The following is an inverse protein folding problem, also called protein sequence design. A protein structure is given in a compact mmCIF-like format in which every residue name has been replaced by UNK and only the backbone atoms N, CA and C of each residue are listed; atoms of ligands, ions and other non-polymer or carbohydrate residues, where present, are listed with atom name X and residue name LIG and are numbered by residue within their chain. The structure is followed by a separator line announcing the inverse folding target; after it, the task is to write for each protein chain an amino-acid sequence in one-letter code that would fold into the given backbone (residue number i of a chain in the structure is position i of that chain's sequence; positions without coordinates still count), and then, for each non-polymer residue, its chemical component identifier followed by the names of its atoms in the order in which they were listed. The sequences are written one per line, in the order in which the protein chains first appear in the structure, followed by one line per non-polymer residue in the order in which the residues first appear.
data_IF_202961711087
#
_entry.id   IF_202961711087
#
_cell.length_a   1.000
_cell.length_b   1.000
_cell.length_c   1.000
_cell.angle_alpha   90.00
_cell.angle_beta   90.00
_cell.angle_gamma   90.00
#
_symmetry.space_group_name_H-M   'P 1'
#
loop_
_entity.id
_entity.type
_entity.pdbx_description
1 polymer ?
#
# COMPACT_ATOMS: atom_id res chain seq x y z
N UNK A 1 -24.13 -15.02 10.62
CA UNK A 1 -22.76 -15.46 11.31
C UNK A 1 -21.72 -14.84 10.57
N UNK A 2 -20.44 -13.73 11.53
CA UNK A 2 -19.36 -13.10 10.71
C UNK A 2 -18.43 -14.42 10.27
N UNK A 3 -18.30 -13.89 9.29
CA UNK A 3 -17.20 -14.86 8.28
C UNK A 3 -15.83 -15.57 9.21
N UNK A 4 -15.62 -16.78 9.19
CA UNK A 4 -14.29 -17.29 9.96
C UNK A 4 -12.70 -16.82 9.09
N UNK A 5 -12.06 -16.24 9.70
CA UNK A 5 -10.81 -15.16 8.91
C UNK A 5 -10.21 -16.32 7.30
N UNK A 6 -10.34 -17.31 7.95
CA UNK A 6 -9.19 -18.45 6.77
C UNK A 6 -10.73 -18.46 5.42
N UNK A 7 -12.01 -18.36 5.96
CA UNK A 7 -13.06 -18.49 4.53
C UNK A 7 -13.34 -17.22 4.21
N UNK A 8 -12.97 -16.18 4.43
CA UNK A 8 -12.61 -14.35 4.18
C UNK A 8 -11.65 -14.16 3.10
N UNK A 9 -10.11 -15.26 3.55
CA UNK A 9 -9.17 -15.10 2.62
C UNK A 9 -9.32 -15.87 1.49
N UNK A 10 -9.59 -17.28 1.95
CA UNK A 10 -9.97 -17.67 0.64
C UNK A 10 -10.88 -16.68 -0.56
N UNK A 11 -12.01 -16.41 0.16
CA UNK A 11 -13.11 -15.53 -1.01
C UNK A 11 -13.00 -14.54 -1.15
N UNK A 12 -11.95 -13.53 -0.66
CA UNK A 12 -11.98 -12.38 -0.63
C UNK A 12 -10.52 -12.05 -0.30
N UNK A 13 -9.50 -12.73 0.11
CA UNK A 13 -8.36 -12.17 0.63
C UNK A 13 -7.39 -11.23 -0.40
N UNK A 14 -7.83 -11.43 -2.03
CA UNK A 14 -6.91 -10.80 -2.75
C UNK A 14 -8.07 -9.91 -3.49
N UNK A 15 -9.16 -9.86 -3.63
CA UNK A 15 -10.21 -8.57 -3.54
C UNK A 15 -10.22 -7.74 -2.68
N UNK A 16 -9.45 -7.71 -0.99
CA UNK A 16 -9.20 -6.56 -0.39
C UNK A 16 -8.16 -6.20 -0.74
N UNK A 17 -6.75 -7.01 -0.89
CA UNK A 17 -5.81 -6.20 -1.53
C UNK A 17 -6.27 -5.00 -2.55
N UNK A 18 -6.99 -5.33 -3.81
CA UNK A 18 -7.41 -4.75 -4.99
C UNK A 18 -8.46 -3.29 -4.07
N UNK A 19 -8.95 -3.43 -3.43
CA UNK A 19 -9.79 -2.31 -2.79
C UNK A 19 -9.50 -1.79 -1.98
N UNK A 20 -7.88 -2.49 -0.92
CA UNK A 20 -7.33 -1.45 -0.22
C UNK A 20 -6.60 0.09 -1.28
N UNK A 21 -6.59 -0.63 -2.58
CA UNK A 21 -5.45 0.10 -3.68
C UNK A 21 -6.46 0.94 -4.37
N UNK A 22 -8.06 1.25 -3.88
CA UNK A 22 -8.79 2.01 -4.46
C UNK A 22 -9.43 2.98 -2.85
N UNK A 23 -8.71 2.90 -1.84
CA UNK A 23 -9.25 3.76 -0.93
C UNK A 23 -8.52 4.89 -0.81
N UNK A 24 -9.77 6.28 -0.88
CA UNK A 24 -9.13 7.72 -1.47
C UNK A 24 -9.43 7.83 -2.75
N UNK A 25 -9.71 6.38 -3.43
CA UNK A 25 -9.41 6.98 -4.79
C UNK A 25 -10.50 6.56 -6.02
N UNK A 26 -10.83 7.93 -6.61
CA UNK A 26 -11.75 7.31 -7.86
C UNK A 26 -11.90 5.89 -8.79
N UNK A 27 -13.34 5.00 -8.28
CA UNK A 27 -13.15 4.32 -9.20
C UNK A 27 -13.84 4.70 -10.87
N UNK A 28 -12.41 4.80 -12.01
CA UNK A 28 -12.46 5.44 -12.94
C UNK A 28 -12.23 4.35 -14.16
N UNK A 29 -11.48 3.22 -13.84
CA UNK A 29 -11.33 2.35 -14.61
C UNK A 29 -12.86 1.83 -15.72
N UNK A 30 -12.34 1.45 -17.11
CA UNK A 30 -13.08 1.72 -18.22
C UNK A 30 -12.42 0.46 -18.71
N UNK A 31 -13.28 -0.18 -19.67
CA UNK A 31 -12.87 -1.48 -20.69
C UNK A 31 -11.73 -0.98 -21.20
N UNK A 32 -11.07 -0.38 -21.72
CA UNK A 32 -9.91 0.10 -22.47
C UNK A 32 -8.88 0.93 -21.13
N UNK A 33 -9.22 1.81 -20.44
CA UNK A 33 -8.05 2.04 -19.57
C UNK A 33 -7.97 2.09 -18.23
N UNK A 34 -6.97 1.78 -17.52
CA UNK A 34 -6.90 1.06 -16.39
C UNK A 34 -7.12 2.60 -15.36
N UNK A 35 -7.40 2.81 -14.06
CA UNK A 35 -7.55 3.66 -13.08
C UNK A 35 -5.67 3.83 -12.73
N UNK A 36 -5.87 5.05 -11.90
CA UNK A 36 -4.23 5.07 -11.20
C UNK A 36 -4.51 3.97 -10.28
N UNK A 37 -5.42 3.47 -9.33
CA UNK A 37 -5.65 2.59 -8.57
C UNK A 37 -5.49 1.60 -8.81
N UNK A 38 -5.58 0.75 -10.01
CA UNK A 38 -5.14 -0.61 -10.72
C UNK A 38 -4.04 -0.26 -10.99
N UNK A 39 -3.27 0.78 -11.38
CA UNK A 39 -2.03 0.67 -12.00
C UNK A 39 -0.72 1.17 -10.70
N UNK A 40 -1.34 1.10 -9.80
CA UNK A 40 -0.62 1.31 -8.52
C UNK A 40 -0.62 -0.43 -8.18
N UNK A 41 -1.86 -0.86 -8.15
CA UNK A 41 -1.85 -2.28 -7.59
C UNK A 41 -1.11 -3.33 -8.09
N UNK A 42 -1.03 -2.99 -9.39
CA UNK A 42 -0.36 -4.05 -10.59
C UNK A 42 0.85 -3.91 -10.73
N UNK A 43 1.17 -2.45 -10.76
CA UNK A 43 3.27 -1.99 -10.37
C UNK A 43 3.68 -2.87 -9.25
N UNK A 44 2.82 -2.59 -8.37
CA UNK A 44 2.97 -3.05 -6.60
C UNK A 44 3.25 -4.93 -6.88
N UNK A 45 1.73 -5.68 -6.92
CA UNK A 45 1.82 -6.75 -6.84
C UNK A 45 1.96 -7.91 -8.03
N UNK A 46 2.13 -7.68 -9.14
CA UNK A 46 2.93 -8.34 -10.32
C UNK A 46 4.48 -8.30 -9.93
N UNK A 47 5.14 -8.04 -9.62
CA UNK A 47 6.50 -8.11 -9.28
C UNK A 47 6.72 -8.64 -8.08
N UNK A 48 5.69 -8.43 -7.04
CA UNK A 48 5.77 -9.26 -5.34
C UNK A 48 5.41 -10.31 -5.61
N UNK A 49 4.48 -10.90 -5.84
CA UNK A 49 3.28 -12.06 -5.92
C UNK A 49 2.24 -11.98 -7.52
N UNK A 50 3.34 -12.74 -8.19
CA UNK A 50 2.17 -12.64 -9.53
C UNK A 50 1.51 -13.70 -9.54
N UNK A 51 0.89 -14.50 -8.60
CA UNK A 51 -0.10 -15.89 -8.64
C UNK A 51 -1.04 -14.92 -7.82
N UNK A 52 -1.42 -13.46 -7.09
CA UNK A 52 -2.43 -12.80 -6.00
C UNK A 52 -2.63 -12.31 -7.38
N UNK A 53 -2.28 -11.58 -8.46
CA UNK A 53 -3.16 -11.14 -9.42
C UNK A 53 -4.06 -11.91 -10.43
N UNK A 54 -3.66 -13.59 -10.36
CA UNK A 54 -4.74 -14.43 -10.96
C UNK A 54 -5.49 -14.90 -9.75
N UNK A 55 -5.59 -14.72 -8.16
CA UNK A 55 -6.70 -14.86 -7.62
C UNK A 55 -7.28 -13.78 -7.48
N UNK A 56 -7.17 -12.49 -7.37
CA UNK A 56 -7.55 -11.43 -7.47
C UNK A 56 -8.86 -11.06 -8.84
N UNK A 57 -7.95 -11.75 -9.61
CA UNK A 57 -8.81 -11.75 -10.93
C UNK A 57 -10.18 -12.87 -10.79
N UNK A 58 -10.39 -13.90 -10.36
CA UNK A 58 -11.03 -14.46 -10.08
C UNK A 58 -12.06 -14.70 -8.71
N UNK A 59 -11.23 -13.96 -7.97
CA UNK A 59 -12.38 -13.86 -6.38
C UNK A 59 -13.08 -12.20 -7.25
N UNK A 60 -12.97 -11.29 -7.87
CA UNK A 60 -13.20 -10.35 -8.37
C UNK A 60 -14.21 -10.63 -8.81
N UNK A 61 -13.97 -11.70 -10.37
CA UNK A 61 -15.25 -12.28 -11.00
C UNK A 61 -16.46 -13.00 -10.49
N UNK A 62 -15.86 -13.78 -9.78
CA UNK A 62 -16.77 -14.39 -8.94
C UNK A 62 -17.68 -13.56 -8.06
N UNK A 63 -17.03 -12.47 -7.51
CA UNK A 63 -18.10 -11.48 -6.51
C UNK A 63 -19.39 -10.94 -7.69
N UNK A 64 -18.40 -10.36 -8.75
CA UNK A 64 -19.89 -9.85 -9.36
C UNK A 64 -20.70 -10.36 -9.56
N UNK A 65 -20.10 -11.44 -9.98
CA UNK A 65 -21.14 -12.75 -10.66
C UNK A 65 -22.57 -12.97 -9.62
N UNK A 66 -21.86 -12.82 -8.68
CA UNK A 66 -22.85 -13.29 -7.13
C UNK A 66 -23.33 -12.25 -6.42
N UNK A 67 -23.30 -10.98 -6.55
CA UNK A 67 -23.46 -9.92 -5.53
C UNK A 67 -24.20 -10.44 -4.37
N UNK A 68 -23.62 -10.21 -3.31
CA UNK A 68 -24.86 -10.79 -1.99
C UNK A 68 -25.67 -9.77 -1.83
N UNK A 69 -26.57 -10.09 -1.51
CA UNK A 69 -27.99 -9.68 -0.87
C UNK A 69 -27.79 -8.28 0.19
N UNK A 70 -27.95 -7.21 0.02
CA UNK A 70 -27.79 -6.47 1.17
C UNK A 70 -27.83 -6.87 2.37
N UNK A 71 -28.79 -7.78 2.60
CA UNK A 71 -28.80 -7.82 4.34
C UNK A 71 -28.07 -9.00 4.63
N UNK A 72 -27.43 -9.62 3.76
CA UNK A 72 -26.10 -10.50 4.07
C UNK A 72 -24.85 -9.72 3.96
N UNK A 73 -24.64 -8.75 3.46
CA UNK A 73 -23.45 -7.55 3.56
C UNK A 73 -23.14 -6.98 4.89
N UNK A 74 -24.53 -6.41 5.22
CA UNK A 74 -24.73 -6.24 6.98
C UNK A 74 -24.49 -7.05 8.02
N UNK A 75 -24.66 -8.24 8.14
CA UNK A 75 -24.63 -9.25 8.75
C UNK A 75 -23.21 -9.78 8.88
N UNK A 76 -22.15 -9.39 8.02
CA UNK A 76 -21.04 -9.54 7.99
C UNK A 76 -20.43 -11.15 6.98
N UNK A 77 -21.49 -11.52 6.47
CA UNK A 77 -21.58 -13.14 5.85
C UNK A 77 -20.86 -12.57 4.09
N UNK A 78 -20.63 -11.36 4.00
CA UNK A 78 -19.74 -11.15 2.81
C UNK A 78 -18.67 -9.76 3.13
N UNK A 79 -17.90 -9.76 1.78
CA UNK A 79 -17.15 -8.58 1.90
C UNK A 79 -17.87 -6.99 1.46
N UNK A 80 -17.53 -6.40 2.15
CA UNK A 80 -18.05 -4.82 1.78
C UNK A 80 -17.34 -3.96 0.97
N UNK A 81 -17.54 -4.13 -0.20
CA UNK A 81 -16.57 -2.62 -1.28
C UNK A 81 -16.88 -1.66 -0.52
N UNK A 82 -15.36 -0.96 -0.33
CA UNK A 82 -15.71 0.74 -0.03
C UNK A 82 -16.04 1.53 -0.83
N UNK A 83 -16.42 2.48 -0.27
CA UNK A 83 -17.41 3.61 -0.42
C UNK A 83 -15.89 4.09 -2.56
N UNK A 84 -16.40 3.88 -2.92
CA UNK A 84 -15.84 4.45 -4.89
C UNK A 84 -16.54 4.87 -5.58
N UNK A 85 -16.96 6.03 -4.74
CA UNK A 85 -17.95 7.31 -5.15
C UNK A 85 -18.84 6.69 -6.33
N UNK A 86 -19.33 4.89 -6.91
CA UNK A 86 -19.99 4.55 -7.94
C UNK A 86 -21.15 4.19 -7.06
N UNK A 87 -22.06 4.57 -7.98
CA UNK A 87 -23.46 3.71 -7.31
C UNK A 87 -23.62 2.43 -7.25
N UNK A 88 -24.19 2.17 -6.50
CA UNK A 88 -24.30 -0.15 -6.21
C UNK A 88 -24.70 -0.40 -7.03
N UNK A 89 -25.93 0.02 -8.30
CA UNK A 89 -25.97 -0.49 -9.31
C UNK A 89 -24.84 -1.08 -10.05
N UNK A 90 -23.65 0.19 -10.23
CA UNK A 90 -22.39 -0.17 -11.44
C UNK A 90 -21.04 -0.67 -10.82
N UNK A 91 -21.67 -1.27 -9.16
CA UNK A 91 -20.08 -1.91 -8.65
C UNK A 91 -20.06 -3.00 -9.65
N UNK A 92 -20.84 -3.34 -10.13
CA UNK A 92 -20.66 -5.34 -10.02
C UNK A 92 -20.76 -5.42 -11.86
N UNK A 93 -20.55 -4.37 -12.42
CA UNK A 93 -20.23 -4.28 -13.86
C UNK A 93 -18.85 -3.49 -13.78
N UNK A 94 -18.12 -2.73 -12.97
CA UNK A 94 -17.06 -1.77 -12.67
C UNK A 94 -15.83 -3.17 -12.29
N UNK A 95 -16.50 -4.40 -11.62
CA UNK A 95 -15.84 -5.44 -10.80
C UNK A 95 -14.92 -6.47 -12.11
N UNK A 96 -16.07 -6.46 -12.70
CA UNK A 96 -16.25 -7.45 -14.67
C UNK A 96 -15.06 -6.33 -15.19
N UNK A 97 -14.67 -4.83 -15.07
CA UNK A 97 -14.00 -4.32 -16.05
C UNK A 97 -12.44 -4.65 -15.14
N UNK A 98 -12.32 -4.69 -13.58
CA UNK A 98 -11.32 -4.71 -12.91
C UNK A 98 -11.05 -6.23 -13.33
N UNK A 99 -11.75 -7.09 -13.17
CA UNK A 99 -11.37 -8.90 -13.29
C UNK A 99 -10.79 -8.52 -14.83
N UNK A 100 -10.78 -8.21 -15.77
CA UNK A 100 -10.58 -8.06 -17.23
C UNK A 100 -9.43 -7.44 -17.59
N UNK A 101 -8.88 -6.56 -16.67
CA UNK A 101 -7.92 -6.05 -16.84
C UNK A 101 -6.87 -6.83 -15.90
N UNK A 102 -7.04 -7.11 -15.00
CA UNK A 102 -6.07 -8.43 -13.89
C UNK A 102 -5.88 -9.38 -14.67
N UNK A 103 -6.81 -9.97 -15.93
CA UNK A 103 -6.93 -11.16 -16.96
C UNK A 103 -5.29 -10.87 -17.79
N UNK A 104 -5.97 -9.54 -18.63
CA UNK A 104 -4.85 -9.53 -19.43
C UNK A 104 -3.76 -9.14 -18.85
N UNK A 105 -3.45 -8.55 -17.73
CA UNK A 105 -1.97 -8.56 -16.81
C UNK A 105 -1.44 -9.90 -17.04
N UNK A 106 -2.17 -10.75 -16.39
CA UNK A 106 -1.56 -12.22 -16.50
C UNK A 106 -1.36 -13.12 -17.84
N UNK A 107 -2.36 -12.86 -18.88
CA UNK A 107 -2.35 -13.69 -20.58
C UNK A 107 -1.46 -12.96 -20.59
N UNK A 108 -1.07 -11.15 -20.87
CA UNK A 108 -0.21 -10.97 -21.65
C UNK A 108 1.20 -10.31 -21.57
N UNK A 109 0.57 -10.16 -19.79
CA UNK A 109 1.78 -9.18 -19.71
C UNK A 109 1.72 -8.11 -19.65
N UNK A 110 0.41 -7.46 -19.34
CA UNK A 110 -0.11 -5.90 -19.73
C UNK A 110 0.36 -5.38 -18.09
N UNK A 111 1.47 -4.89 -17.83
CA UNK A 111 1.60 -4.17 -16.24
C UNK A 111 2.24 -2.81 -16.48
N UNK A 112 2.22 -1.87 -15.64
CA UNK A 112 2.17 -0.68 -15.73
C UNK A 112 4.08 -0.67 -15.64
N UNK A 113 5.05 0.46 -15.73
CA UNK A 113 6.12 0.38 -16.04
C UNK A 113 6.85 0.64 -14.59
N UNK A 114 7.52 0.15 -14.45
CA UNK A 114 7.78 0.43 -13.09
C UNK A 114 8.42 1.92 -12.71
N UNK A 115 8.04 2.97 -11.92
CA UNK A 115 7.72 4.05 -11.35
C UNK A 115 8.00 4.28 -9.98
N UNK A 116 8.20 5.77 -9.60
CA UNK A 116 8.19 6.21 -8.13
C UNK A 116 6.40 5.83 -7.67
N UNK A 117 5.90 5.74 -6.49
CA UNK A 117 4.70 5.15 -5.95
C UNK A 117 3.69 6.60 -6.68
N UNK A 118 2.81 6.17 -6.79
CA UNK A 118 1.49 7.23 -7.24
C UNK A 118 0.74 7.30 -6.67
N UNK A 119 0.44 6.46 -5.42
CA UNK A 119 -0.71 6.77 -4.57
C UNK A 119 -0.81 6.58 -2.96
N UNK A 120 -0.97 6.72 -2.35
CA UNK A 120 -0.51 6.52 -0.85
C UNK A 120 -1.10 5.66 -0.39
N UNK A 121 -1.78 3.93 -1.07
CA UNK A 121 -1.57 2.96 -1.02
C UNK A 121 -0.03 2.63 -1.38
N UNK A 122 0.25 2.87 -2.39
CA UNK A 122 1.45 2.28 -2.94
C UNK A 122 2.42 2.55 -2.36
N UNK A 123 2.48 3.44 -1.56
CA UNK A 123 3.57 4.13 -0.79
C UNK A 123 3.83 3.13 0.48
N UNK A 124 2.85 3.03 1.18
CA UNK A 124 2.41 2.36 2.01
C UNK A 124 2.84 0.61 1.83
N UNK A 125 2.11 0.29 0.90
CA UNK A 125 2.37 -1.52 0.03
C UNK A 125 3.72 -1.40 -0.04
N UNK A 126 4.24 -0.56 -0.95
CA UNK A 126 5.93 -0.70 -1.01
C UNK A 126 7.02 -0.38 -0.15
N UNK A 127 6.58 0.54 1.17
CA UNK A 127 7.50 0.44 2.15
C UNK A 127 6.67 0.61 3.49
N UNK A 128 6.33 -0.39 4.07
CA UNK A 128 5.42 -0.91 4.72
C UNK A 128 6.53 -0.45 6.35
N UNK A 129 7.77 -0.94 6.54
CA UNK A 129 8.53 -1.03 7.55
C UNK A 129 8.92 0.49 7.66
N UNK A 130 8.82 1.28 6.57
CA UNK A 130 9.63 2.88 6.32
C UNK A 130 8.39 3.53 7.27
N UNK A 131 7.19 3.50 6.27
CA UNK A 131 5.78 4.07 7.16
C UNK A 131 5.85 3.65 8.65
N UNK A 132 6.19 2.50 9.30
CA UNK A 132 5.72 2.20 10.70
C UNK A 132 6.95 3.13 11.39
N UNK A 133 8.40 3.01 11.36
CA UNK A 133 9.06 4.39 11.64
C UNK A 133 8.85 5.91 11.48
N UNK A 134 8.69 5.95 10.32
CA UNK A 134 8.30 7.36 10.05
C UNK A 134 6.49 8.02 10.98
N UNK A 135 5.79 7.19 10.65
CA UNK A 135 4.22 7.46 11.46
C UNK A 135 4.56 7.10 12.54
N UNK A 136 5.22 6.20 13.25
CA UNK A 136 5.04 5.88 14.48
C UNK A 136 6.10 6.47 15.45
N UNK A 137 7.37 6.93 14.73
CA UNK A 137 8.53 7.53 16.23
C UNK A 137 8.41 9.01 15.74
N UNK A 138 8.10 9.42 14.28
CA UNK A 138 8.26 10.85 13.82
C UNK A 138 6.92 11.60 13.90
N UNK A 139 6.02 11.06 14.79
CA UNK A 139 4.74 11.80 14.58
C UNK A 139 4.81 13.21 15.64
N UNK A 140 3.82 14.29 15.48
CA UNK A 140 3.91 15.35 15.85
C UNK A 140 4.23 15.21 17.75
N UNK A 141 4.04 13.75 17.96
CA UNK A 141 4.16 13.66 20.05
C UNK A 141 5.73 13.78 19.89
N UNK A 142 6.72 14.05 18.44
CA UNK A 142 8.30 13.19 19.27
C UNK A 142 8.82 14.22 20.54
N UNK A 143 8.85 15.08 20.66
CA UNK A 143 9.78 16.08 21.17
C UNK A 143 9.16 15.82 22.21
N UNK A 144 7.53 14.84 23.42
CA UNK A 144 7.42 15.02 24.29
C UNK A 144 7.53 13.56 24.40
N UNK A 145 8.10 12.15 23.00
CA UNK A 145 8.11 11.40 23.90
C UNK A 145 9.71 10.97 23.72
N UNK A 146 10.45 11.61 23.16
CA UNK A 146 11.98 11.86 22.63
C UNK A 146 12.82 12.84 23.02
N UNK A 147 14.10 12.57 23.33
CA UNK A 147 14.80 14.20 23.51
C UNK A 147 15.61 14.64 22.30
N UNK A 148 14.95 13.79 20.87
CA UNK A 148 15.37 14.33 19.81
C UNK A 148 15.21 13.23 18.78
N UNK A 149 15.51 13.43 17.55
CA UNK A 149 15.58 12.37 16.49
C UNK A 149 16.52 11.19 16.30
N UNK A 150 17.57 11.25 17.07
CA UNK A 150 18.91 10.44 17.73
C UNK A 150 17.86 9.47 18.71
N UNK A 151 17.60 10.01 19.78
CA UNK A 151 16.68 8.94 20.96
C UNK A 151 15.82 8.57 19.85
N UNK A 152 14.94 8.69 19.18
CA UNK A 152 13.79 7.84 18.48
C UNK A 152 14.37 6.98 17.76
N UNK A 153 15.66 7.13 17.30
CA UNK A 153 16.11 6.24 15.99
C UNK A 153 16.84 4.53 17.28
N UNK A 154 17.55 5.21 17.92
CA UNK A 154 17.79 4.49 19.36
C UNK A 154 16.95 3.47 20.16
N UNK A 155 15.48 4.32 20.32
CA UNK A 155 14.16 3.48 20.92
C UNK A 155 13.80 2.68 19.91
N UNK A 156 13.71 3.01 18.56
CA UNK A 156 13.00 1.86 17.33
C UNK A 156 14.07 0.96 17.32
N UNK A 157 15.50 0.92 17.55
CA UNK A 157 16.13 -0.11 17.21
C UNK A 157 16.28 -1.04 18.38
N UNK A 158 16.40 -0.32 19.74
CA UNK A 158 16.44 -1.15 20.66
C UNK A 158 15.14 -1.90 20.67
N UNK A 159 13.72 -1.24 20.52
CA UNK A 159 12.70 -2.05 20.90
C UNK A 159 12.07 -3.40 19.70
N UNK A 160 12.23 -2.88 18.41
CA UNK A 160 11.86 -3.38 17.50
C UNK A 160 12.62 -4.80 16.76
N UNK A 161 11.69 -5.41 16.14
CA UNK A 161 12.28 -6.83 15.97
C UNK A 161 13.46 -6.59 15.13
N UNK A 162 14.89 -7.26 15.58
CA UNK A 162 16.01 -7.01 14.37
C UNK A 162 16.01 -7.35 13.00
N UNK A 163 14.67 -8.62 12.24
CA UNK A 163 14.24 -8.56 11.37
C UNK A 163 13.56 -7.19 10.46
N UNK A 164 12.75 -6.54 11.49
CA UNK A 164 12.04 -5.81 10.68
C UNK A 164 12.79 -4.33 10.15
N UNK A 165 13.87 -4.35 11.29
CA UNK A 165 15.45 -3.39 11.01
C UNK A 165 15.84 -3.19 9.77
N UNK A 166 16.25 -4.74 9.25
CA UNK A 166 16.91 -4.97 8.47
C UNK A 166 15.98 -4.99 6.97
N UNK A 167 14.62 -5.30 7.40
CA UNK A 167 13.79 -4.79 6.24
C UNK A 167 13.75 -3.00 6.18
N UNK A 168 13.53 -2.58 6.54
CA UNK A 168 13.53 -1.17 7.06
C UNK A 168 14.65 -0.59 6.23
N UNK A 169 15.93 -1.23 6.71
CA UNK A 169 17.02 -0.62 5.72
C UNK A 169 16.98 -0.86 4.32
N UNK A 170 16.81 -2.02 4.33
CA UNK A 170 16.39 -2.01 2.30
C UNK A 170 15.66 -1.18 1.50
N UNK A 171 14.06 -1.15 2.55
CA UNK A 171 13.44 -0.19 2.16
C UNK A 171 13.74 0.95 1.91
N UNK A 172 14.90 1.52 3.04
CA UNK A 172 15.76 2.92 2.65
C UNK A 172 16.34 2.99 1.46
N UNK A 173 17.39 2.07 1.41
CA UNK A 173 18.08 1.72 0.11
C UNK A 173 17.42 1.97 -1.42
N UNK A 174 16.12 0.91 -1.33
CA UNK A 174 15.05 1.56 -2.35
C UNK A 174 14.46 2.85 -2.86
N UNK A 175 13.98 3.29 -1.49
CA UNK A 175 13.55 4.77 -1.84
C UNK A 175 14.68 5.56 -2.36
N UNK A 176 15.86 5.37 -1.86
CA UNK A 176 16.84 6.30 -2.28
C UNK A 176 17.77 5.96 -3.66
N UNK A 177 16.95 4.81 -4.34
CA UNK A 177 17.20 4.26 -5.67
C UNK A 177 16.46 4.66 -6.67
N UNK A 178 15.46 5.32 -6.15
CA UNK A 178 14.46 5.79 -6.86
C UNK A 178 15.15 7.15 -7.72
N UNK A 179 14.15 7.77 -8.75
CA UNK A 179 14.60 8.82 -9.70
C UNK A 179 14.03 10.07 -8.46
N UNK A 180 14.65 10.50 -7.25
CA UNK A 180 13.31 11.54 -6.60
C UNK A 180 14.42 12.44 -6.52
N UNK A 181 13.41 14.05 -6.24
CA UNK A 181 14.54 15.15 -5.74
C UNK A 181 14.20 15.67 -4.44
N UNK A 182 14.52 15.98 -3.68
CA UNK A 182 13.95 16.66 -2.30
C UNK A 182 12.66 16.92 -1.97
N UNK A 183 11.98 17.76 -3.05
CA UNK A 183 10.82 17.80 -2.88
C UNK A 183 9.84 16.14 -2.95
N UNK A 184 10.42 15.53 -3.60
CA UNK A 184 9.91 14.47 -3.70
C UNK A 184 10.12 13.57 -2.56
N UNK A 185 11.48 13.84 -1.77
CA UNK A 185 11.56 12.99 -0.44
C UNK A 185 10.89 13.26 0.28
N UNK A 186 10.16 14.80 0.25
CA UNK A 186 9.93 15.27 1.24
C UNK A 186 8.10 15.11 1.48
N UNK A 187 7.87 14.48 0.02
CA UNK A 187 6.40 13.95 -0.32
C UNK A 187 6.57 12.19 0.33
N UNK A 188 7.59 11.98 0.42
CA UNK A 188 7.68 10.34 0.31
C UNK A 188 7.45 10.54 1.91
N UNK A 189 8.16 11.10 2.30
CA UNK A 189 7.95 11.20 4.12
C UNK A 189 6.71 11.45 4.47
N UNK A 190 5.87 12.78 3.75
CA UNK A 190 4.19 12.96 4.19
C UNK A 190 3.66 11.94 4.30
N UNK A 191 3.63 10.59 3.14
CA UNK A 191 2.56 9.99 2.18
C UNK A 191 2.94 8.96 3.77
N UNK A 192 4.17 8.53 3.82
CA UNK A 192 4.82 7.43 4.77
C UNK A 192 4.28 7.52 6.38
N UNK A 193 4.01 8.69 6.68
CA UNK A 193 3.00 9.12 7.89
C UNK A 193 4.45 10.10 8.49
N UNK A 194 5.36 10.89 8.45
CA UNK A 194 6.14 11.55 9.21
C UNK A 194 5.49 12.84 9.28
N UNK A 195 5.26 13.49 10.78
CA UNK A 195 4.91 14.57 10.88
C UNK A 195 5.94 15.77 10.75
N UNK A 196 7.10 15.24 11.86
CA UNK A 196 8.23 16.06 12.18
C UNK A 196 9.22 16.02 11.40
N UNK A 197 9.81 16.95 10.52
CA UNK A 197 10.76 17.59 9.47
C UNK A 197 12.25 16.34 10.07
N UNK A 198 12.94 16.26 9.07
CA UNK A 198 14.57 15.65 9.79
C UNK A 198 15.38 16.93 10.26
N UNK A 199 16.10 16.33 11.63
CA UNK A 199 16.69 17.54 12.49
C UNK A 199 17.78 18.21 11.51
N UNK A 200 18.16 19.42 12.06
CA UNK A 200 19.01 20.17 11.23
C UNK A 200 20.28 19.88 11.40
N UNK A 201 21.37 19.61 10.24
CA UNK A 201 21.16 20.00 9.02
C UNK A 201 20.49 19.38 7.81
N UNK A 202 20.35 18.56 8.14
CA UNK A 202 19.84 17.27 7.32
C UNK A 202 18.84 18.04 6.14
N UNK A 203 18.45 17.66 4.93
CA UNK A 203 17.62 17.51 3.78
C UNK A 203 17.01 15.86 3.76
N UNK A 204 15.75 15.96 3.61
CA UNK A 204 14.86 14.57 4.19
C UNK A 204 16.19 13.29 3.13
N UNK A 205 16.43 13.48 1.57
CA UNK A 205 17.18 12.64 1.20
C UNK A 205 18.64 12.20 1.91
N UNK A 206 19.22 12.97 2.46
CA UNK A 206 20.28 13.21 3.24
C UNK A 206 20.39 12.82 4.62
N UNK A 207 18.66 12.92 5.12
CA UNK A 207 18.63 11.88 6.34
C UNK A 207 17.96 10.83 6.30
N UNK A 208 17.29 10.22 5.60
CA UNK A 208 17.27 8.87 5.33
C UNK A 208 18.51 7.90 4.92
N UNK A 209 19.55 8.55 3.93
CA UNK A 209 20.98 8.27 4.02
C UNK A 209 21.05 7.81 5.16
N UNK A 210 21.56 8.87 6.21
CA UNK A 210 22.13 8.81 7.35
C UNK A 210 21.27 7.81 7.84
N UNK A 211 20.42 7.36 8.24
CA UNK A 211 19.13 6.32 8.84
C UNK A 211 19.15 5.39 8.20
N UNK A 212 19.50 4.93 6.68
CA UNK A 212 20.09 3.76 6.47
C UNK A 212 21.49 3.26 7.00
N UNK A 213 22.59 4.38 6.97
CA UNK A 213 23.87 3.94 7.57
C UNK A 213 23.98 3.23 8.91
N UNK A 214 23.22 4.07 9.56
CA UNK A 214 23.23 4.01 11.16
C UNK A 214 22.47 2.83 11.41
N UNK A 215 21.24 2.56 10.72
CA UNK A 215 20.69 1.31 11.31
C UNK A 215 21.03 0.22 10.85
N UNK A 216 22.37 0.14 9.54
CA UNK A 216 22.64 -0.62 9.03
C UNK A 216 24.35 -1.23 10.40
N UNK A 217 24.10 -0.32 10.97
CA UNK A 217 25.24 -0.79 12.42
C UNK A 217 25.09 -0.97 13.16
N UNK A 218 23.76 -1.33 13.66
CA UNK A 218 23.16 -1.58 14.76
C UNK A 218 23.19 -3.26 14.94
#
# INVERSE_FOLDING_TARGET
MSMKPLEHDRRYGELDQVMRAYLGQPADDTPERRSRALDAYLRHTWHTRPAAVAEAERQLRAYSRNPPGRIRQKLGEFYSIPDTGKPQSDIGDWLMVLADHLKRSVEEGDVPEPSRPQTHWEWHARFPETAQLLGGWFSQDIVDEFLGHDAAVADYADTTNPQLVARLVGELHELLALPLDEGDYALAAAELGMEVGPPEPFSHGAWFQSLAATLSGA
#
